data_IF_269646917208
#
_entry.id   IF_269646917208
#
_cell.length_a   1.000
_cell.length_b   1.000
_cell.length_c   1.000
_cell.angle_alpha   90.00
_cell.angle_beta   90.00
_cell.angle_gamma   90.00
#
_symmetry.space_group_name_H-M   'P 1'
#
loop_
_entity.id
_entity.type
_entity.pdbx_description
1 polymer ?
#
# COMPACT_ATOMS: atom_id res chain seq x y z
N UNK A 1 41.54 -63.65 36.82
CA UNK A 1 40.66 -64.63 35.94
C UNK A 1 40.37 -63.07 35.15
N UNK A 2 40.90 -63.57 33.69
CA UNK A 2 40.56 -64.00 32.17
C UNK A 2 39.19 -64.22 32.21
N UNK A 3 38.44 -63.87 31.37
CA UNK A 3 38.36 -63.32 29.70
C UNK A 3 37.26 -62.85 29.56
N UNK A 4 37.91 -62.02 28.17
CA UNK A 4 37.08 -61.52 27.14
C UNK A 4 35.45 -62.09 26.61
N UNK A 5 34.82 -60.84 26.12
CA UNK A 5 34.27 -60.59 25.16
C UNK A 5 33.78 -59.51 24.27
N UNK A 6 34.27 -59.24 22.38
CA UNK A 6 33.86 -58.23 21.96
C UNK A 6 32.93 -58.71 20.96
N UNK A 7 32.05 -57.56 20.92
CA UNK A 7 31.47 -57.73 19.69
C UNK A 7 30.86 -56.55 19.86
N UNK A 8 31.54 -56.08 18.08
CA UNK A 8 31.54 -54.93 17.55
C UNK A 8 30.26 -54.78 16.38
N UNK A 9 29.43 -53.87 16.56
CA UNK A 9 28.34 -53.50 15.73
C UNK A 9 28.56 -52.58 15.27
N UNK A 10 29.02 -51.95 13.67
CA UNK A 10 29.23 -51.14 12.87
C UNK A 10 27.28 -50.40 12.78
N UNK A 11 27.50 -49.19 12.75
CA UNK A 11 26.16 -48.44 11.56
C UNK A 11 26.81 -47.89 11.26
N UNK A 12 26.70 -48.04 9.66
CA UNK A 12 27.11 -47.49 8.65
C UNK A 12 26.78 -45.73 8.64
N UNK A 13 27.92 -45.44 8.17
CA UNK A 13 27.73 -43.88 8.41
C UNK A 13 27.51 -43.90 6.86
N UNK A 14 26.14 -43.21 6.67
CA UNK A 14 24.97 -42.72 5.35
C UNK A 14 25.80 -41.42 5.58
N UNK A 15 26.78 -41.09 4.46
CA UNK A 15 27.32 -40.02 3.73
C UNK A 15 26.35 -39.27 2.43
N UNK A 16 25.51 -38.38 3.62
CA UNK A 16 24.86 -37.82 2.90
C UNK A 16 25.48 -36.31 2.29
N UNK A 17 26.36 -36.35 0.97
CA UNK A 17 26.75 -35.07 0.23
C UNK A 17 25.79 -34.07 0.38
N UNK A 18 25.46 -33.37 1.51
CA UNK A 18 24.44 -32.41 1.09
C UNK A 18 25.54 -31.17 0.75
N UNK A 19 25.83 -30.65 -0.49
CA UNK A 19 26.26 -29.45 -1.02
C UNK A 19 26.13 -28.69 -0.17
N UNK A 20 27.18 -27.69 0.11
CA UNK A 20 26.80 -26.27 1.25
C UNK A 20 25.97 -25.76 0.03
N UNK A 21 24.61 -25.51 0.35
CA UNK A 21 24.05 -24.04 -0.15
C UNK A 21 24.63 -23.27 -0.09
N UNK A 22 25.67 -22.30 -0.58
CA UNK A 22 25.88 -20.86 -0.65
C UNK A 22 25.14 -19.97 0.03
N UNK A 23 24.51 -20.32 1.03
CA UNK A 23 24.09 -19.59 2.33
C UNK A 23 25.12 -18.59 3.06
N UNK A 24 25.84 -17.71 2.15
CA UNK A 24 26.21 -16.68 2.80
C UNK A 24 25.21 -16.33 4.26
N UNK A 25 25.74 -16.63 5.55
CA UNK A 25 24.91 -16.13 6.62
C UNK A 25 26.42 -15.44 7.22
N UNK A 26 25.97 -13.72 6.35
CA UNK A 26 27.25 -12.52 6.90
C UNK A 26 26.65 -12.72 8.41
N UNK A 27 27.98 -12.80 9.38
CA UNK A 27 27.60 -12.35 10.36
C UNK A 27 27.03 -11.09 10.75
N UNK A 28 26.49 -10.94 11.97
CA UNK A 28 25.66 -9.98 12.72
C UNK A 28 27.21 -9.42 13.32
N UNK A 29 28.00 -8.36 12.64
CA UNK A 29 28.84 -7.32 13.25
C UNK A 29 29.58 -6.21 12.24
N UNK A 30 28.91 -5.62 12.56
CA UNK A 30 29.27 -4.08 11.87
C UNK A 30 28.81 -3.80 10.93
N UNK A 31 27.58 -2.35 10.98
CA UNK A 31 27.08 -1.76 9.93
C UNK A 31 28.18 -1.38 8.99
N UNK A 32 29.49 -1.50 8.93
CA UNK A 32 30.45 -0.95 8.52
C UNK A 32 30.31 -0.89 6.84
N UNK A 33 30.19 -2.05 6.18
CA UNK A 33 30.55 -2.68 5.39
C UNK A 33 29.51 -3.29 3.98
N UNK A 34 28.06 -2.83 4.04
CA UNK A 34 27.22 -3.31 3.27
C UNK A 34 25.80 -2.47 3.69
N UNK A 35 24.99 -2.89 2.59
CA UNK A 35 23.55 -2.10 2.66
C UNK A 35 22.60 -3.16 3.43
N UNK A 36 22.53 -2.97 5.05
CA UNK A 36 21.32 -3.06 5.30
C UNK A 36 19.70 -2.76 5.18
N UNK A 37 18.99 -3.54 4.87
CA UNK A 37 17.34 -3.80 4.61
C UNK A 37 17.03 -4.65 5.57
N UNK A 38 16.12 -4.02 6.51
CA UNK A 38 15.45 -4.40 7.40
C UNK A 38 13.74 -4.15 7.06
N UNK A 39 12.83 -5.97 6.90
CA UNK A 39 11.35 -5.33 6.57
C UNK A 39 10.83 -5.75 8.06
N UNK A 40 9.90 -4.63 8.69
CA UNK A 40 9.09 -5.02 10.20
C UNK A 40 8.02 -5.19 10.01
N UNK A 41 7.19 -6.00 11.00
CA UNK A 41 5.85 -5.96 11.29
C UNK A 41 6.01 -5.29 12.93
N UNK A 42 5.31 -4.52 12.36
CA UNK A 42 5.01 -3.63 14.12
C UNK A 42 4.34 -3.92 15.10
N UNK A 43 3.60 -5.25 14.65
CA UNK A 43 2.70 -6.08 15.63
C UNK A 43 3.40 -7.00 16.66
N UNK A 44 4.47 -8.02 16.22
CA UNK A 44 4.98 -8.90 17.14
C UNK A 44 6.02 -9.38 16.53
N UNK A 45 7.16 -9.21 16.32
CA UNK A 45 8.98 -8.82 16.57
C UNK A 45 9.22 -9.99 15.50
N UNK A 46 8.61 -10.50 14.33
CA UNK A 46 9.49 -11.00 13.05
C UNK A 46 9.62 -9.83 12.08
N UNK A 47 11.14 -8.83 12.17
CA UNK A 47 11.19 -8.88 11.21
C UNK A 47 12.39 -9.51 10.69
N UNK A 48 12.58 -8.88 9.06
CA UNK A 48 13.55 -9.98 8.30
C UNK A 48 14.64 -8.68 8.19
N UNK A 49 15.48 -9.12 8.39
CA UNK A 49 17.15 -8.57 7.46
C UNK A 49 18.07 -9.15 6.73
N UNK A 50 18.36 -7.91 5.92
CA UNK A 50 18.98 -8.10 5.00
C UNK A 50 20.68 -7.82 4.75
N UNK A 51 21.59 -8.27 4.58
CA UNK A 51 22.61 -6.98 4.41
C UNK A 51 23.15 -7.63 3.31
N UNK A 52 23.16 -6.68 2.05
CA UNK A 52 24.03 -6.08 0.72
C UNK A 52 25.28 -6.08 0.36
N UNK A 53 26.37 -6.58 0.59
CA UNK A 53 27.21 -6.46 0.07
C UNK A 53 27.72 -5.92 -0.84
N UNK A 54 28.59 -4.49 -1.22
CA UNK A 54 28.38 -3.57 -2.41
C UNK A 54 28.80 -1.94 -1.82
N UNK A 55 29.36 -1.36 -3.33
CA UNK A 55 29.82 0.01 -3.12
C UNK A 55 28.25 0.86 -3.23
N UNK A 56 27.25 0.59 -3.61
CA UNK A 56 25.84 1.05 -3.90
C UNK A 56 26.04 1.70 -5.33
N UNK A 57 26.70 1.32 -6.28
CA UNK A 57 27.13 2.10 -7.88
C UNK A 57 26.35 0.94 -8.84
N UNK A 58 26.25 -0.17 -7.97
CA UNK A 58 25.28 -1.48 -9.01
C UNK A 58 23.79 -1.80 -8.70
N UNK A 59 22.83 -2.19 -9.50
CA UNK A 59 21.64 -2.66 -8.85
C UNK A 59 21.61 -4.19 -8.01
N UNK A 60 21.04 -4.69 -7.06
CA UNK A 60 21.28 -5.61 -6.38
C UNK A 60 19.56 -5.72 -5.98
N UNK A 61 19.77 -7.27 -5.54
CA UNK A 61 18.68 -7.64 -5.31
C UNK A 61 18.60 -8.94 -4.55
N UNK A 62 17.25 -8.96 -3.46
CA UNK A 62 17.36 -9.76 -2.38
C UNK A 62 16.07 -10.62 -2.59
N UNK A 63 15.78 -11.73 -2.84
CA UNK A 63 14.72 -11.98 -2.71
C UNK A 63 14.24 -12.47 -1.09
N UNK A 64 12.76 -12.51 -0.61
CA UNK A 64 12.32 -11.96 1.03
C UNK A 64 12.03 -13.76 0.44
N UNK A 65 11.66 -14.13 -0.33
CA UNK A 65 11.47 -15.55 0.09
C UNK A 65 9.63 -16.22 -0.09
N UNK A 66 9.55 -16.70 1.09
CA UNK A 66 7.78 -17.30 1.26
C UNK A 66 7.12 -16.02 1.50
N UNK A 67 6.08 -15.65 1.18
CA UNK A 67 4.85 -14.75 1.16
C UNK A 67 4.87 -14.31 2.37
N UNK A 68 5.19 -13.36 3.02
CA UNK A 68 5.13 -13.20 4.43
C UNK A 68 4.81 -11.17 4.13
N UNK A 69 4.04 -10.56 5.26
CA UNK A 69 3.45 -9.30 4.85
C UNK A 69 4.36 -8.45 5.68
N UNK A 70 5.13 -7.34 5.53
CA UNK A 70 5.32 -6.45 6.42
C UNK A 70 4.93 -5.36 6.56
N UNK A 71 4.77 -4.28 7.32
CA UNK A 71 4.58 -2.84 7.53
C UNK A 71 5.32 -2.01 7.86
N UNK A 72 6.73 -1.70 7.59
CA UNK A 72 7.46 -1.08 7.31
C UNK A 72 8.90 -1.73 6.28
N UNK A 73 9.56 -0.60 5.88
CA UNK A 73 11.25 -1.14 5.58
C UNK A 73 11.86 0.12 5.82
N UNK A 74 12.73 -0.51 6.58
CA UNK A 74 14.07 0.22 7.07
C UNK A 74 15.18 -0.21 5.94
N UNK A 75 16.06 0.84 5.48
CA UNK A 75 17.56 0.99 4.81
C UNK A 75 18.61 1.80 5.37
N UNK A 76 19.32 0.83 5.61
CA UNK A 76 20.75 1.45 6.44
C UNK A 76 22.03 1.15 5.31
N UNK A 77 22.20 2.34 5.20
CA UNK A 77 23.92 2.26 4.20
C UNK A 77 25.03 2.81 5.33
N UNK A 78 25.81 1.31 5.26
CA UNK A 78 27.10 1.08 5.93
C UNK A 78 28.06 2.64 5.56
N UNK A 79 28.68 2.80 6.42
CA UNK A 79 30.05 3.98 6.15
C UNK A 79 30.65 3.71 4.79
N UNK A 80 31.13 2.50 4.47
CA UNK A 80 31.66 2.36 2.75
C UNK A 80 30.99 2.15 1.77
N UNK A 81 29.50 2.18 2.28
CA UNK A 81 28.87 2.83 0.96
C UNK A 81 29.26 4.52 0.12
N UNK A 82 30.02 4.07 -1.11
CA UNK A 82 30.27 5.61 -2.23
C UNK A 82 29.12 6.16 -2.31
N UNK A 83 27.96 5.13 -2.78
CA UNK A 83 26.89 5.93 -3.09
C UNK A 83 25.80 6.50 -1.86
N UNK A 84 25.71 7.28 -1.63
CA UNK A 84 24.64 7.71 0.02
C UNK A 84 23.96 8.09 -0.67
N UNK A 85 23.30 8.40 -1.88
CA UNK A 85 21.78 8.40 -2.82
C UNK A 85 21.41 7.11 -2.88
N UNK A 86 21.72 5.81 -2.98
CA UNK A 86 21.38 4.82 -3.12
C UNK A 86 19.48 4.78 -2.39
N UNK A 87 18.83 3.85 -3.26
CA UNK A 87 17.45 4.33 -2.86
C UNK A 87 17.43 2.67 -2.70
N UNK A 88 16.35 1.67 -2.25
CA UNK A 88 15.89 0.46 -2.29
C UNK A 88 14.46 0.77 -2.55
N UNK A 89 13.84 0.03 -3.39
CA UNK A 89 12.10 -0.49 -3.59
C UNK A 89 11.97 -1.87 -3.09
N UNK A 90 11.20 -2.12 -2.71
CA UNK A 90 10.30 -3.31 -2.16
C UNK A 90 9.40 -3.62 -3.03
N UNK A 91 9.35 -4.67 -3.89
CA UNK A 91 8.57 -5.29 -4.35
C UNK A 91 7.23 -6.29 -4.00
N UNK A 92 6.21 -6.20 -4.08
CA UNK A 92 4.75 -7.12 -3.94
C UNK A 92 4.84 -7.97 -4.67
N UNK A 93 3.29 -8.59 -4.93
CA UNK A 93 2.98 -9.28 -6.20
C UNK A 93 2.98 -8.92 -7.26
N UNK A 94 3.45 -9.68 -8.58
CA UNK A 94 3.53 -8.99 -9.96
C UNK A 94 4.62 -8.01 -9.95
N UNK A 95 5.61 -7.59 -9.52
CA UNK A 95 6.36 -7.02 -9.34
C UNK A 95 5.74 -5.46 -9.01
N UNK A 96 4.67 -5.13 -8.57
CA UNK A 96 4.26 -4.04 -8.32
C UNK A 96 4.79 -3.21 -7.19
N UNK A 97 5.58 -2.48 -7.34
CA UNK A 97 6.45 -1.36 -6.26
C UNK A 97 5.41 -0.98 -5.12
N UNK A 98 5.92 -1.47 -3.75
CA UNK A 98 5.08 -1.10 -2.87
C UNK A 98 5.51 0.52 -2.51
N UNK A 99 4.46 1.15 -1.89
CA UNK A 99 4.44 2.78 -1.72
C UNK A 99 4.26 3.04 -0.05
N UNK A 100 5.52 3.83 0.17
CA UNK A 100 6.25 3.92 1.76
C UNK A 100 5.86 5.72 1.96
N UNK A 101 5.57 5.91 3.24
CA UNK A 101 5.52 7.31 3.78
C UNK A 101 6.60 7.00 4.69
N UNK A 102 7.45 8.34 5.26
CA UNK A 102 8.19 8.35 6.13
C UNK A 102 8.16 9.81 6.35
N UNK A 103 7.99 10.11 7.84
CA UNK A 103 7.64 11.77 8.52
C UNK A 103 6.60 11.63 9.23
N UNK A 104 6.27 13.05 9.42
CA UNK A 104 4.90 12.89 10.31
C UNK A 104 3.54 12.64 9.47
N UNK A 105 2.35 12.43 10.12
CA UNK A 105 1.01 12.59 9.46
C UNK A 105 0.53 13.49 8.48
N UNK A 106 0.74 15.04 9.03
CA UNK A 106 0.06 15.93 8.35
C UNK A 106 1.41 16.54 7.28
N UNK A 107 2.81 16.10 6.93
CA UNK A 107 3.33 16.11 5.72
C UNK A 107 4.34 15.03 5.59
N UNK A 108 3.90 13.81 5.17
CA UNK A 108 4.46 12.47 4.88
C UNK A 108 5.24 12.45 3.61
N UNK A 109 6.55 12.22 3.53
CA UNK A 109 7.22 12.37 3.09
C UNK A 109 6.93 10.70 1.96
N UNK A 110 6.39 10.41 0.51
CA UNK A 110 5.41 9.97 0.23
C UNK A 110 6.60 8.74 -1.16
N UNK A 111 6.81 7.82 -1.00
CA UNK A 111 7.90 7.77 -2.33
C UNK A 111 7.69 5.40 -2.01
N UNK A 112 8.33 5.30 -3.55
CA UNK A 112 8.21 3.81 -3.91
C UNK A 112 9.99 3.50 -3.72
N UNK A 113 10.82 4.75 -3.85
CA UNK A 113 12.11 4.63 -4.03
C UNK A 113 12.92 4.80 -2.52
N UNK A 114 13.14 3.67 -1.52
CA UNK A 114 13.43 4.05 0.01
C UNK A 114 15.04 4.69 0.29
N UNK A 115 15.11 5.59 0.50
CA UNK A 115 16.40 5.83 0.96
C UNK A 115 16.98 5.76 2.26
N UNK A 116 17.94 5.37 3.03
CA UNK A 116 18.02 5.67 4.49
C UNK A 116 18.25 7.00 4.67
N UNK A 117 18.81 8.11 4.44
CA UNK A 117 18.85 9.38 4.70
C UNK A 117 19.10 9.60 6.26
N UNK A 118 19.00 8.62 7.29
CA UNK A 118 19.59 8.95 8.68
C UNK A 118 17.94 8.90 9.02
N UNK A 119 16.88 8.58 8.57
CA UNK A 119 15.38 9.16 9.27
C UNK A 119 14.77 8.13 9.23
N UNK A 120 15.19 6.55 9.88
CA UNK A 120 14.53 5.58 10.01
C UNK A 120 13.80 4.79 9.00
N UNK A 121 12.65 3.96 9.36
CA UNK A 121 11.55 3.08 8.58
C UNK A 121 10.92 3.90 7.82
N UNK A 122 10.56 3.32 6.58
CA UNK A 122 9.38 3.92 6.06
C UNK A 122 8.41 2.96 5.91
N UNK A 123 7.01 3.42 6.30
CA UNK A 123 6.09 2.67 7.16
C UNK A 123 5.32 2.66 5.58
N UNK A 124 4.99 1.10 5.32
CA UNK A 124 3.84 1.04 4.00
C UNK A 124 2.64 1.86 4.05
N UNK A 125 2.43 2.19 2.76
CA UNK A 125 1.28 3.63 2.73
C UNK A 125 -0.17 2.88 3.27
N UNK A 126 -0.60 1.60 2.63
CA UNK A 126 -1.47 0.97 2.82
C UNK A 126 -1.65 -0.68 4.05
N UNK A 127 -0.71 0.12 4.55
CA UNK A 127 -0.98 -1.00 5.62
C UNK A 127 0.04 -2.37 5.46
N UNK A 128 -0.04 -3.88 5.81
CA UNK A 128 0.41 -4.81 5.74
C UNK A 128 0.73 -5.30 4.56
N UNK A 129 1.64 -5.35 3.60
CA UNK A 129 1.83 -5.72 2.39
C UNK A 129 2.87 -7.13 2.55
N UNK A 130 2.39 -8.14 1.18
CA UNK A 130 3.51 -9.20 0.99
C UNK A 130 4.60 -8.64 0.15
N UNK A 131 5.98 -8.92 0.38
CA UNK A 131 7.62 -8.14 0.20
C UNK A 131 7.48 -9.93 -0.94
N UNK A 132 7.40 -9.52 -1.88
CA UNK A 132 8.57 -10.50 -2.65
C UNK A 132 9.78 -10.07 -2.52
N UNK A 133 10.37 -9.41 -3.08
CA UNK A 133 11.80 -8.97 -3.02
C UNK A 133 12.22 -7.39 -2.50
N UNK A 134 13.49 -6.89 -2.30
CA UNK A 134 13.88 -5.72 -2.44
C UNK A 134 14.79 -5.64 -3.40
N UNK A 135 15.10 -4.43 -4.62
CA UNK A 135 16.04 -4.33 -5.15
C UNK A 135 16.83 -3.19 -4.57
N UNK A 136 17.61 -2.67 -4.83
CA UNK A 136 18.55 -1.40 -4.72
C UNK A 136 19.50 -1.18 -5.93
N UNK A 137 19.48 0.00 -6.30
CA UNK A 137 19.53 0.30 -7.63
C UNK A 137 20.01 2.06 -7.63
N UNK A 138 21.17 2.15 -8.14
CA UNK A 138 21.48 3.86 -8.29
C UNK A 138 20.50 4.73 -9.34
N UNK A 139 20.25 4.05 -10.13
CA UNK A 139 18.95 4.41 -11.05
C UNK A 139 17.76 4.87 -10.12
N UNK A 140 17.37 4.51 -9.18
CA UNK A 140 16.03 4.77 -8.54
C UNK A 140 16.12 6.25 -8.27
N UNK A 141 15.38 6.98 -8.32
CA UNK A 141 15.34 8.47 -8.02
C UNK A 141 14.03 8.59 -6.96
N UNK A 142 14.14 9.61 -6.51
CA UNK A 142 12.72 10.27 -5.72
C UNK A 142 11.73 10.53 -6.46
N UNK A 143 10.40 10.01 -5.90
CA UNK A 143 9.75 10.67 -6.95
C UNK A 143 9.26 12.43 -6.80
N UNK A 144 8.97 12.65 -8.26
CA UNK A 144 9.30 13.69 -7.92
C UNK A 144 7.54 14.50 -7.43
N UNK A 145 7.29 15.89 -7.25
CA UNK A 145 6.03 16.22 -6.98
C UNK A 145 5.18 15.83 -7.84
N UNK A 146 5.34 16.31 -9.24
CA UNK A 146 4.26 15.93 -10.24
C UNK A 146 3.68 14.58 -10.51
N UNK A 147 4.59 13.83 -10.08
CA UNK A 147 4.26 12.28 -10.16
C UNK A 147 3.29 11.70 -8.95
N UNK A 148 4.05 12.69 -7.93
CA UNK A 148 3.12 12.36 -6.81
C UNK A 148 1.52 12.96 -6.62
N UNK A 149 1.79 13.83 -6.88
CA UNK A 149 0.47 14.74 -7.56
C UNK A 149 -0.63 14.20 -8.41
N UNK A 150 -0.30 13.51 -9.63
CA UNK A 150 -0.82 12.42 -10.03
C UNK A 150 -1.42 11.10 -9.69
N UNK A 151 -0.38 10.67 -9.36
CA UNK A 151 -0.77 9.50 -8.45
C UNK A 151 -1.34 9.56 -6.74
N UNK A 152 -1.91 10.81 -6.56
CA UNK A 152 -2.45 10.75 -5.57
C UNK A 152 -4.00 11.52 -5.72
N UNK A 153 -4.46 11.52 -7.23
CA UNK A 153 -5.87 11.92 -7.24
C UNK A 153 -6.72 11.20 -7.28
N UNK A 154 -7.89 11.21 -6.90
CA UNK A 154 -9.11 10.01 -6.30
C UNK A 154 -9.89 10.44 -7.70
N UNK A 155 -10.50 9.28 -8.61
CA UNK A 155 -11.01 9.25 -9.71
C UNK A 155 -12.52 8.74 -9.16
N UNK A 156 -13.58 9.48 -9.55
CA UNK A 156 -14.65 9.14 -9.40
C UNK A 156 -15.88 8.88 -10.66
N UNK A 157 -16.09 7.79 -10.40
CA UNK A 157 -16.55 7.19 -12.26
C UNK A 157 -18.20 6.73 -11.82
N UNK A 158 -18.79 7.54 -12.68
CA UNK A 158 -20.67 7.33 -12.33
C UNK A 158 -20.83 6.66 -13.72
N UNK A 159 -21.79 5.73 -13.50
CA UNK A 159 -22.00 5.23 -14.44
C UNK A 159 -24.23 5.03 -14.89
N UNK A 160 -24.32 5.11 -15.99
CA UNK A 160 -25.82 5.24 -16.07
C UNK A 160 -26.52 3.49 -16.51
N UNK A 161 -27.89 3.71 -16.11
CA UNK A 161 -28.00 2.30 -16.45
C UNK A 161 -28.45 1.63 -17.97
N UNK A 162 -28.60 2.72 -19.05
CA UNK A 162 -28.91 2.47 -20.12
C UNK A 162 -27.89 3.45 -20.46
N UNK A 163 -27.15 3.23 -21.55
CA UNK A 163 -26.13 4.26 -22.51
C UNK A 163 -24.70 4.05 -22.72
N UNK A 164 -24.13 4.41 -23.41
CA UNK A 164 -22.57 4.41 -23.72
C UNK A 164 -21.82 4.08 -21.65
N UNK A 165 -20.71 3.07 -22.25
CA UNK A 165 -20.63 2.25 -21.11
C UNK A 165 -18.89 3.59 -20.82
N UNK A 166 -19.09 4.39 -21.05
CA UNK A 166 -18.21 5.61 -20.90
C UNK A 166 -17.82 5.82 -19.12
N UNK A 167 -17.71 5.25 -17.96
CA UNK A 167 -18.20 6.18 -16.71
C UNK A 167 -17.78 7.91 -16.58
N UNK A 168 -18.67 9.24 -16.54
CA UNK A 168 -17.76 10.46 -15.86
C UNK A 168 -17.24 10.07 -14.90
N UNK A 169 -16.05 10.37 -15.22
CA UNK A 169 -14.38 10.78 -14.51
C UNK A 169 -14.23 11.67 -13.70
N UNK A 170 -14.60 12.09 -12.78
CA UNK A 170 -13.90 13.54 -11.84
C UNK A 170 -12.86 13.27 -11.06
N UNK A 171 -11.44 14.17 -11.47
CA UNK A 171 -10.61 14.38 -10.55
C UNK A 171 -10.49 15.13 -9.26
N UNK A 172 -10.61 14.29 -8.17
CA UNK A 172 -10.82 15.13 -6.90
C UNK A 172 -9.51 15.34 -6.36
N UNK A 173 -8.99 16.46 -5.93
CA UNK A 173 -7.66 16.52 -4.93
C UNK A 173 -8.34 16.58 -3.57
N UNK A 174 -8.03 15.37 -2.87
CA UNK A 174 -8.44 15.26 -1.34
C UNK A 174 -7.60 15.84 -0.60
N UNK A 175 -6.85 16.87 -0.86
CA UNK A 175 -6.14 17.82 -0.63
C UNK A 175 -6.99 19.51 -0.60
N UNK A 176 -7.70 19.67 -1.44
CA UNK A 176 -8.71 21.01 -1.65
C UNK A 176 -9.91 20.15 -0.67
N UNK A 177 -10.57 21.32 -0.02
CA UNK A 177 -11.24 20.97 0.70
C UNK A 177 -12.85 21.26 0.06
N UNK A 178 -12.71 21.67 -1.23
CA UNK A 178 -14.01 21.76 -2.10
C UNK A 178 -13.36 21.16 -3.50
N UNK A 179 -13.75 20.15 -4.03
CA UNK A 179 -14.37 19.42 -5.08
C UNK A 179 -15.17 19.91 -6.17
N UNK A 180 -15.15 20.38 -7.21
CA UNK A 180 -16.28 20.92 -7.78
C UNK A 180 -17.18 20.36 -8.13
N UNK A 181 -18.26 21.18 -8.32
CA UNK A 181 -19.78 20.83 -8.45
C UNK A 181 -19.68 20.40 -9.92
N UNK A 182 -20.06 18.64 -9.41
CA UNK A 182 -20.80 18.14 -10.74
C UNK A 182 -21.50 19.03 -11.79
N UNK A 183 -21.70 19.59 -12.48
CA UNK A 183 -23.17 20.41 -13.02
C UNK A 183 -23.57 19.10 -14.03
N UNK A 184 -23.74 17.99 -13.79
CA UNK A 184 -24.34 17.17 -14.72
C UNK A 184 -25.81 17.20 -13.75
N UNK A 185 -26.73 17.48 -15.08
CA UNK A 185 -27.68 17.27 -14.80
C UNK A 185 -28.41 16.01 -14.79
N UNK A 186 -27.69 14.69 -15.13
CA UNK A 186 -27.95 13.58 -15.60
C UNK A 186 -28.09 12.50 -13.88
N UNK A 187 -28.57 11.75 -14.63
CA UNK A 187 -29.14 10.58 -13.27
C UNK A 187 -28.50 9.26 -13.94
N UNK A 188 -27.64 9.34 -12.60
CA UNK A 188 -26.17 8.09 -12.60
C UNK A 188 -27.01 6.52 -11.62
N UNK A 189 -26.81 5.47 -11.72
CA UNK A 189 -26.83 3.84 -11.27
C UNK A 189 -26.37 3.59 -10.49
N UNK A 190 -24.94 4.06 -10.39
CA UNK A 190 -23.79 3.71 -9.87
C UNK A 190 -22.87 5.12 -9.43
N UNK A 191 -21.53 4.39 -8.50
CA UNK A 191 -20.16 5.23 -8.59
C UNK A 191 -19.08 4.06 -7.96
N UNK A 192 -18.39 4.22 -8.55
CA UNK A 192 -17.40 3.75 -8.15
C UNK A 192 -16.21 4.37 -8.06
N UNK A 193 -15.10 4.67 -6.70
CA UNK A 193 -14.27 5.31 -6.01
C UNK A 193 -13.18 4.61 -6.48
N UNK A 194 -12.16 5.28 -7.18
CA UNK A 194 -10.89 5.08 -7.38
C UNK A 194 -9.88 5.67 -6.92
N UNK A 195 -9.24 5.49 -5.62
CA UNK A 195 -8.38 6.13 -4.98
C UNK A 195 -6.44 6.26 -5.60
N UNK A 196 -5.98 7.09 -6.40
CA UNK A 196 -4.48 7.25 -6.70
C UNK A 196 -3.65 6.37 -5.89
N UNK A 197 -2.88 5.09 -6.53
CA UNK A 197 -1.69 4.60 -5.89
C UNK A 197 -0.63 5.06 -4.64
N UNK A 198 -0.59 6.63 -4.61
CA UNK A 198 0.19 7.48 -3.57
C UNK A 198 -0.84 8.04 -2.57
N UNK A 199 -2.16 7.69 -2.28
CA UNK A 199 -3.40 7.62 -1.71
C UNK A 199 -3.43 6.36 -0.54
N UNK A 200 -3.06 6.23 0.18
CA UNK A 200 -4.28 5.36 1.17
C UNK A 200 -5.39 5.39 1.04
N UNK A 201 -5.98 4.02 0.44
CA UNK A 201 -7.91 3.96 0.02
C UNK A 201 -8.68 4.33 1.29
N UNK A 202 -8.14 3.68 2.15
CA UNK A 202 -9.04 3.56 3.43
C UNK A 202 -9.08 4.95 4.23
N UNK A 203 -8.28 5.88 3.80
CA UNK A 203 -8.33 7.40 4.49
C UNK A 203 -9.26 8.14 3.59
N UNK A 204 -9.48 7.82 2.76
CA UNK A 204 -10.52 8.76 1.85
C UNK A 204 -11.60 8.38 1.84
N UNK A 205 -12.96 9.24 2.04
CA UNK A 205 -13.87 9.03 1.66
C UNK A 205 -14.73 10.07 0.73
N UNK A 206 -15.49 9.77 -0.13
CA UNK A 206 -16.25 10.54 -0.77
C UNK A 206 -17.54 10.57 -0.53
N UNK A 207 -18.17 11.74 -0.83
CA UNK A 207 -19.52 12.28 -0.54
C UNK A 207 -20.22 12.69 -1.72
N UNK A 208 -21.53 12.19 -2.24
CA UNK A 208 -21.98 12.14 -3.32
C UNK A 208 -23.40 12.99 -3.03
N UNK A 209 -23.55 14.38 -3.99
CA UNK A 209 -24.91 15.31 -3.21
C UNK A 209 -25.77 15.17 -4.63
N UNK A 210 -27.04 15.33 -4.56
CA UNK A 210 -28.20 15.52 -5.24
C UNK A 210 -28.62 17.03 -6.00
N UNK A 211 -28.26 17.68 -5.00
CA UNK A 211 -28.79 19.18 -5.09
C UNK A 211 -27.25 20.08 -5.15
N UNK A 212 -27.95 21.03 -5.58
CA UNK A 212 -26.75 22.27 -5.96
C UNK A 212 -26.21 22.91 -4.57
N UNK A 213 -26.79 22.98 -3.63
CA UNK A 213 -26.66 23.70 -2.66
C UNK A 213 -25.53 22.69 -1.94
N UNK A 214 -25.15 21.39 -2.25
CA UNK A 214 -24.54 20.43 -1.52
C UNK A 214 -24.87 20.18 0.00
N UNK A 215 -26.60 19.49 0.21
CA UNK A 215 -26.92 19.82 1.21
C UNK A 215 -27.52 18.18 1.61
N UNK A 216 -28.40 17.82 0.04
CA UNK A 216 -28.43 16.24 0.40
C UNK A 216 -27.67 15.21 -0.14
N UNK A 217 -27.11 14.22 0.63
CA UNK A 217 -26.48 13.21 0.37
C UNK A 217 -27.27 11.60 -0.17
N UNK A 218 -26.52 11.66 -1.50
CA UNK A 218 -26.92 10.32 -2.33
C UNK A 218 -26.30 8.83 -1.39
N UNK A 219 -27.26 8.17 -0.88
CA UNK A 219 -27.20 7.30 -0.25
C UNK A 219 -27.09 5.84 -1.51
N UNK A 220 -26.51 5.18 -0.76
CA UNK A 220 -25.52 3.81 -1.66
C UNK A 220 -25.12 2.52 -1.24
N UNK A 221 -25.51 1.66 -1.68
CA UNK A 221 -25.13 0.40 -1.14
C UNK A 221 -24.09 -0.62 -1.81
N UNK A 222 -23.56 -1.12 -1.13
CA UNK A 222 -22.70 -2.28 -1.81
C UNK A 222 -22.16 -3.44 -1.09
N UNK A 223 -22.89 -4.71 -1.64
CA UNK A 223 -22.99 -5.63 -0.88
C UNK A 223 -24.10 -5.46 0.08
N UNK A 224 -23.93 -5.65 1.71
CA UNK A 224 -24.28 -5.44 2.66
C UNK A 224 -24.69 -4.06 3.22
N UNK A 225 -23.41 -3.62 3.02
CA UNK A 225 -23.41 -2.03 3.65
C UNK A 225 -24.75 -1.35 2.65
N UNK A 226 -24.95 -0.04 3.80
CA UNK A 226 -25.72 1.02 3.37
C UNK A 226 -25.15 2.24 3.99
N UNK A 227 -24.52 3.66 3.01
CA UNK A 227 -23.60 4.36 3.30
C UNK A 227 -24.24 5.74 2.60
N UNK A 228 -23.85 6.76 2.78
CA UNK A 228 -23.76 7.91 2.39
C UNK A 228 -22.46 8.68 2.23
N UNK A 229 -21.35 7.84 2.44
CA UNK A 229 -19.37 8.06 2.23
C UNK A 229 -19.28 6.59 1.44
N UNK A 230 -18.59 7.37 0.28
CA UNK A 230 -18.29 6.21 -0.22
C UNK A 230 -16.62 5.82 0.02
N UNK A 231 -16.11 4.96 -0.11
CA UNK A 231 -14.49 4.53 0.19
C UNK A 231 -14.13 3.46 -1.13
N UNK A 232 -13.15 4.10 -1.73
CA UNK A 232 -12.75 2.62 -2.65
C UNK A 232 -12.08 1.80 -1.57
N UNK A 233 -12.65 0.15 -1.76
CA UNK A 233 -11.96 -0.72 -0.92
C UNK A 233 -12.03 -2.01 -2.03
N UNK A 234 -11.47 -1.78 -2.75
CA UNK A 234 -11.09 -2.56 -4.06
C UNK A 234 -12.92 -3.72 -4.25
N UNK A 235 -13.29 -3.45 -3.96
CA UNK A 235 -14.97 -3.65 -3.79
C UNK A 235 -15.71 -3.75 -5.37
N UNK A 236 -15.39 -2.30 -5.96
CA UNK A 236 -16.01 -2.15 -7.46
C UNK A 236 -17.33 -0.82 -6.52
N UNK A 237 -17.82 -0.55 -7.43
CA UNK A 237 -18.97 -0.06 -7.38
C UNK A 237 -20.45 -0.20 -6.68
N UNK A 238 -20.76 1.17 -6.41
CA UNK A 238 -21.73 1.02 -5.17
C UNK A 238 -23.11 1.80 -5.61
N UNK A 239 -24.40 0.84 -5.92
CA UNK A 239 -26.00 1.10 -6.43
C UNK A 239 -26.34 2.12 -5.72
N UNK A 240 -27.06 3.23 -6.07
CA UNK A 240 -27.81 4.28 -5.38
C UNK A 240 -28.55 3.63 -5.50
N UNK A 241 -29.18 4.42 -3.81
CA UNK A 241 -30.66 3.89 -3.53
C UNK A 241 -31.53 5.15 -3.34
N UNK A 242 -32.50 4.74 -3.74
CA UNK A 242 -33.51 5.88 -4.09
C UNK A 242 -35.09 5.23 -3.23
N UNK A 243 -35.59 6.21 -2.13
CA UNK A 243 -36.32 5.98 -1.63
C UNK A 243 -38.50 6.19 -2.29
N UNK A 244 -39.03 4.90 -2.30
CA UNK A 244 -40.02 4.61 -3.13
C UNK A 244 -40.90 3.51 -2.40
N UNK A 245 -42.12 3.90 -2.14
CA UNK A 245 -43.49 3.75 -0.97
C UNK A 245 -43.18 3.13 0.16
N UNK A 246 -41.88 3.95 0.64
CA UNK A 246 -41.42 3.62 1.94
C UNK A 246 -40.44 2.82 2.00
N UNK A 247 -39.73 2.40 0.93
CA UNK A 247 -38.53 1.37 1.02
C UNK A 247 -36.96 2.11 0.53
N UNK A 248 -36.12 1.86 0.98
CA UNK A 248 -35.03 1.94 -0.31
C UNK A 248 -34.81 0.55 -1.16
N UNK A 249 -34.15 1.13 -2.13
CA UNK A 249 -34.36 0.40 -3.44
C UNK A 249 -33.30 0.91 -4.68
N UNK A 250 -32.68 0.05 -4.78
CA UNK A 250 -31.69 0.60 -6.29
C UNK A 250 -32.41 1.20 -7.03
N UNK A 251 -32.11 2.51 -7.74
CA UNK A 251 -32.32 3.53 -8.43
C UNK A 251 -31.51 4.64 -8.92
N UNK A 252 -32.01 5.03 -10.10
CA UNK A 252 -30.92 7.07 -10.36
C UNK A 252 -31.32 7.61 -9.12
N UNK A 253 -30.07 8.37 -9.41
CA UNK A 253 -30.04 9.77 -8.37
C UNK A 253 -29.17 10.65 -9.09
N UNK A 254 -29.88 12.17 -9.04
CA UNK A 254 -28.90 13.35 -9.90
C UNK A 254 -27.74 13.29 -9.12
N UNK A 255 -26.53 13.56 -9.70
CA UNK A 255 -25.21 14.04 -9.16
C UNK A 255 -25.13 15.27 -9.33
N UNK A 256 -24.57 16.40 -8.24
CA UNK A 256 -24.63 17.34 -8.67
C UNK A 256 -23.14 17.89 -7.76
N UNK A 257 -22.59 17.14 -7.48
CA UNK A 257 -21.37 17.18 -6.38
C UNK A 257 -20.91 15.78 -5.65
N UNK A 258 -19.27 15.87 -5.47
CA UNK A 258 -19.08 14.80 -4.97
C UNK A 258 -17.89 15.42 -3.98
N UNK A 259 -17.64 15.42 -3.51
CA UNK A 259 -16.52 15.80 -1.65
C UNK A 259 -15.77 14.81 -1.39
N UNK A 260 -14.74 14.52 -1.53
CA UNK A 260 -14.00 13.36 -1.31
C UNK A 260 -12.65 14.45 -0.18
N UNK A 261 -12.74 13.78 0.97
CA UNK A 261 -11.82 14.35 2.32
C UNK A 261 -11.39 13.04 3.31
N UNK A 262 -10.16 13.65 3.92
CA UNK A 262 -10.11 12.50 4.88
C UNK A 262 -10.86 12.81 6.08
N UNK A 263 -11.33 13.73 6.09
CA UNK A 263 -11.95 13.89 7.68
C UNK A 263 -13.29 13.46 7.87
N UNK A 264 -13.48 13.41 6.21
CA UNK A 264 -15.22 12.60 6.55
C UNK A 264 -15.32 11.43 7.41
N UNK A 265 -14.44 10.71 7.61
CA UNK A 265 -14.26 9.40 8.79
C UNK A 265 -14.20 9.83 9.91
N UNK A 266 -13.62 11.45 10.43
CA UNK A 266 -13.96 11.42 11.81
C UNK A 266 -14.79 11.91 12.28
N UNK A 267 -15.87 12.63 11.85
CA UNK A 267 -17.18 12.99 11.87
C UNK A 267 -18.35 12.07 11.83
N UNK A 268 -18.13 10.95 11.15
CA UNK A 268 -19.22 9.85 12.16
C UNK A 268 -18.43 9.03 12.57
N UNK A 269 -17.79 9.04 13.48
CA UNK A 269 -17.27 8.33 14.22
C UNK A 269 -17.72 9.17 15.85
N UNK A 270 -17.76 10.29 15.94
CA UNK A 270 -17.88 11.65 16.95
C UNK A 270 -19.14 11.61 17.36
N UNK A 271 -20.44 10.99 16.13
CA UNK A 271 -21.76 11.36 16.16
C UNK A 271 -22.33 9.95 17.01
N UNK A 272 -21.80 9.12 17.53
CA UNK A 272 -22.12 7.55 17.69
C UNK A 272 -21.99 6.88 19.13
N UNK A 273 -21.11 8.20 19.90
CA UNK A 273 -20.59 7.88 20.72
C UNK A 273 -21.53 9.26 21.95
#
# INVERSE_FOLDING_TARGET
MQYSTVILAALAASGSLGAPLDSRQVEAGSQTNGIRITLEDQSVELGRQFTINGDGNAEVRVAVGEPEKFAAINVSLGDNISNKELRCQARGLDDQPIVGKRGPDDKPNIDVNFSDAGKGPWTFLTGKQVVKEVVCSPEFKKITPEKLAEGQQVLVHFRKEKGDNQPFTIPVNPAAEKSTPSNTNEQYKTVEIEVGKFTDPQSIRCQVFSDRRLTRLVRGQRGENIDTSFADGDKGEWDFLVHRNGQWVSGQSKVRGVFCSRQIQQKNAAGNA
#
